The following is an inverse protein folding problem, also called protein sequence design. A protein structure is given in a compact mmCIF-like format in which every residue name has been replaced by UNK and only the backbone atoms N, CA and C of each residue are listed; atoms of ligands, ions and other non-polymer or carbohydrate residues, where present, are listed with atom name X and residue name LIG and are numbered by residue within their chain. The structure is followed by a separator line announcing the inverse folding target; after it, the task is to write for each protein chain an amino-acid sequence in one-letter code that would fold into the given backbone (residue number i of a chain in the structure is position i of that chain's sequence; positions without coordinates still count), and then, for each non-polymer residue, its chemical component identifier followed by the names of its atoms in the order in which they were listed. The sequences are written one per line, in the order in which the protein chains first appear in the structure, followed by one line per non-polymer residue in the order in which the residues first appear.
data_IF_980254223564
#
_entry.id   IF_980254223564
#
_cell.length_a   1.000
_cell.length_b   1.000
_cell.length_c   1.000
_cell.angle_alpha   90.00
_cell.angle_beta   90.00
_cell.angle_gamma   90.00
#
_symmetry.space_group_name_H-M   'P 1'
#
loop_
_entity.id
_entity.type
_entity.pdbx_description
1 polymer ?
#
# COMPACT_ATOMS: atom_id res chain seq x y z
N UNK A 1 -19.79 -15.38 8.05
CA UNK A 1 -18.69 -14.78 7.81
C UNK A 1 -18.92 -14.15 6.86
N UNK A 2 -20.12 -13.50 6.33
CA UNK A 2 -20.71 -12.12 5.09
C UNK A 2 -19.77 -10.64 5.52
N UNK A 3 -20.02 -10.74 7.43
CA UNK A 3 -19.84 -9.42 8.05
C UNK A 3 -18.31 -8.62 8.04
N UNK A 4 -17.75 -9.82 7.72
CA UNK A 4 -15.89 -9.43 8.23
C UNK A 4 -15.64 -8.88 6.81
N UNK A 5 -16.20 -8.91 5.79
CA UNK A 5 -15.61 -8.23 4.57
C UNK A 5 -16.03 -7.18 4.24
N UNK A 6 -14.78 -5.84 4.07
CA UNK A 6 -15.82 -4.39 3.87
C UNK A 6 -16.07 -4.46 2.22
N UNK A 7 -15.87 -4.97 1.03
CA UNK A 7 -15.96 -5.15 -0.16
C UNK A 7 -15.49 -6.62 -0.69
N UNK A 8 -16.49 -6.70 -1.75
CA UNK A 8 -16.77 -8.37 -2.88
C UNK A 8 -15.81 -8.47 -3.81
N UNK A 9 -15.78 -9.24 -4.47
CA UNK A 9 -14.84 -9.74 -5.50
C UNK A 9 -15.70 -9.20 -6.30
N UNK A 10 -16.86 -8.70 -6.82
CA UNK A 10 -17.97 -8.19 -7.63
C UNK A 10 -17.39 -6.39 -7.78
N UNK A 11 -17.37 -5.92 -6.42
CA UNK A 11 -16.56 -4.24 -6.08
C UNK A 11 -15.60 -4.10 -6.80
N UNK A 12 -14.47 -5.34 -6.73
CA UNK A 12 -13.06 -5.16 -6.87
C UNK A 12 -13.16 -5.39 -8.82
N UNK A 13 -13.72 -6.38 -9.13
CA UNK A 13 -13.80 -6.23 -10.63
C UNK A 13 -14.48 -4.69 -11.21
N UNK A 14 -15.50 -4.62 -10.75
CA UNK A 14 -16.07 -3.13 -10.84
C UNK A 14 -15.25 -1.98 -10.96
N UNK A 15 -14.20 -1.75 -9.78
CA UNK A 15 -12.81 -1.00 -9.40
C UNK A 15 -12.60 -1.36 -10.66
N UNK A 16 -11.37 -2.60 -10.84
CA UNK A 16 -10.49 -2.61 -12.26
C UNK A 16 -11.11 -2.20 -13.86
N UNK A 17 -12.35 -2.39 -13.97
CA UNK A 17 -12.94 -1.81 -15.57
C UNK A 17 -13.38 -0.32 -15.18
N UNK A 18 -13.56 0.80 -13.80
CA UNK A 18 -13.06 2.18 -13.55
C UNK A 18 -12.16 2.47 -14.08
N UNK A 19 -10.80 1.73 -13.59
CA UNK A 19 -9.26 1.88 -13.67
C UNK A 19 -8.22 1.52 -14.66
N UNK A 20 -9.36 0.81 -15.93
CA UNK A 20 -8.76 0.20 -17.06
C UNK A 20 -8.10 1.78 -18.22
N UNK A 21 -9.39 2.81 -18.19
CA UNK A 21 -9.07 4.38 -18.63
C UNK A 21 -7.64 4.81 -17.84
N UNK A 22 -6.99 5.07 -16.89
CA UNK A 22 -6.32 5.61 -16.51
C UNK A 22 -4.67 4.87 -15.97
N UNK A 23 -4.91 3.47 -15.67
CA UNK A 23 -3.79 2.58 -15.14
C UNK A 23 -3.52 1.17 -16.05
N UNK A 24 -2.71 1.06 -16.62
CA UNK A 24 -1.99 -0.57 -17.05
C UNK A 24 -1.76 -2.12 -16.59
N UNK A 25 -1.90 -2.52 -17.11
CA UNK A 25 -1.64 -3.95 -15.74
C UNK A 25 -0.45 -3.72 -15.64
N UNK A 26 0.01 -4.19 -14.30
CA UNK A 26 1.69 -4.03 -13.77
C UNK A 26 2.28 -5.25 -14.27
N UNK A 27 3.17 -5.70 -14.54
CA UNK A 27 4.27 -7.06 -14.58
C UNK A 27 4.07 -7.83 -12.92
N UNK A 28 3.48 -9.08 -13.46
CA UNK A 28 4.42 -10.16 -12.41
C UNK A 28 5.78 -10.53 -12.69
N UNK A 29 6.74 -10.36 -12.35
CA UNK A 29 7.69 -11.25 -13.00
C UNK A 29 8.51 -11.78 -11.88
N UNK A 30 9.39 -13.38 -12.70
CA UNK A 30 10.28 -13.98 -12.03
C UNK A 30 11.50 -13.37 -11.80
N UNK A 31 12.41 -13.15 -10.75
CA UNK A 31 13.88 -13.03 -11.14
C UNK A 31 14.86 -14.30 -10.63
N UNK A 32 15.05 -15.13 -11.87
CA UNK A 32 16.14 -16.37 -10.53
C UNK A 32 16.77 -15.89 -9.55
N UNK A 33 17.82 -14.74 -10.05
CA UNK A 33 18.86 -14.75 -9.13
C UNK A 33 18.18 -13.96 -7.62
N UNK A 34 17.13 -13.50 -7.46
CA UNK A 34 16.38 -13.11 -6.59
C UNK A 34 15.99 -14.25 -5.75
N UNK A 35 15.13 -15.43 -6.24
CA UNK A 35 15.27 -16.39 -5.69
C UNK A 35 15.97 -17.35 -4.81
N UNK A 36 17.07 -17.11 -5.10
CA UNK A 36 18.62 -17.08 -3.94
C UNK A 36 18.55 -16.51 -2.69
N UNK A 37 17.63 -15.67 -2.48
CA UNK A 37 17.75 -14.67 -1.55
C UNK A 37 17.33 -15.42 -0.40
N UNK A 38 15.61 -16.27 -0.73
CA UNK A 38 15.24 -17.05 -0.02
C UNK A 38 15.65 -18.89 0.17
N UNK A 39 15.91 -18.95 1.32
CA UNK A 39 16.19 -20.41 1.57
C UNK A 39 15.01 -21.26 1.19
N UNK A 40 15.23 -23.08 0.84
CA UNK A 40 14.11 -23.67 0.95
C UNK A 40 13.80 -23.72 -0.75
N UNK A 41 14.31 -23.26 -2.07
CA UNK A 41 14.09 -23.61 -3.18
C UNK A 41 12.82 -22.44 -3.38
N UNK A 42 12.13 -21.51 -2.48
CA UNK A 42 11.22 -20.79 -2.97
C UNK A 42 11.19 -19.98 -4.21
N UNK A 43 10.49 -19.96 -5.21
CA UNK A 43 10.15 -19.16 -6.14
C UNK A 43 9.39 -17.78 -6.04
N UNK A 44 10.02 -16.96 -6.49
CA UNK A 44 9.94 -15.28 -5.63
C UNK A 44 8.90 -14.55 -7.02
N UNK A 45 7.78 -14.63 -7.27
CA UNK A 45 6.87 -13.45 -8.28
C UNK A 45 7.13 -12.07 -7.80
N UNK A 46 7.95 -10.87 -8.18
CA UNK A 46 7.63 -9.36 -7.98
C UNK A 46 6.06 -8.83 -8.79
N UNK A 47 4.89 -8.05 -7.89
CA UNK A 47 4.22 -7.31 -8.74
C UNK A 47 4.61 -6.05 -8.59
N UNK A 48 4.98 -5.72 -9.77
CA UNK A 48 5.70 -3.96 -9.36
C UNK A 48 4.53 -2.72 -10.02
N UNK A 49 4.00 -2.42 -8.52
CA UNK A 49 3.03 -1.40 -8.82
C UNK A 49 3.57 -0.46 -8.65
N UNK A 50 5.44 -0.01 -8.33
CA UNK A 50 5.71 1.12 -8.90
C UNK A 50 5.80 1.26 -10.23
N UNK A 51 5.41 0.46 -11.43
CA UNK A 51 5.47 1.43 -12.92
C UNK A 51 4.24 1.99 -12.99
N UNK A 52 3.19 1.91 -11.56
CA UNK A 52 1.97 2.88 -12.40
C UNK A 52 2.63 4.48 -11.82
N UNK A 53 1.54 5.41 -12.59
CA UNK A 53 1.74 6.80 -13.17
C UNK A 53 2.61 7.50 -11.93
N UNK A 54 1.94 7.32 -10.56
CA UNK A 54 2.98 7.56 -9.55
C UNK A 54 3.16 7.40 -8.51
N UNK A 55 4.16 6.09 -9.66
CA UNK A 55 5.31 5.07 -8.46
C UNK A 55 5.00 4.05 -7.51
N UNK A 56 3.34 4.32 -7.36
CA UNK A 56 2.63 3.37 -6.16
C UNK A 56 1.11 2.86 -6.73
N UNK A 57 1.09 1.47 -5.56
CA UNK A 57 0.10 0.97 -5.86
C UNK A 57 -1.53 2.12 -5.78
N UNK A 58 -1.26 3.59 -5.02
CA UNK A 58 -1.88 4.38 -4.16
C UNK A 58 -3.31 5.03 -5.33
N UNK A 59 -2.54 4.88 -6.57
CA UNK A 59 -3.24 5.55 -7.69
C UNK A 59 -4.13 4.84 -7.88
N UNK A 60 -4.65 3.09 -7.71
CA UNK A 60 -5.62 2.66 -7.98
C UNK A 60 -6.82 2.75 -6.71
N UNK A 61 -6.30 3.15 -5.92
CA UNK A 61 -6.95 3.54 -4.48
C UNK A 61 -8.20 4.77 -4.68
N UNK A 62 -7.14 5.92 -5.01
CA UNK A 62 -7.81 7.32 -5.11
C UNK A 62 -8.47 7.10 -6.56
N UNK A 63 -7.69 6.33 -7.64
CA UNK A 63 -8.90 6.19 -8.62
C UNK A 63 -10.46 5.36 -8.16
N UNK A 64 -10.29 4.74 -7.76
CA UNK A 64 -11.23 3.66 -7.74
C UNK A 64 -12.86 4.39 -6.89
N UNK A 65 -11.82 5.65 -5.96
CA UNK A 65 -12.68 5.80 -5.18
C UNK A 65 -13.57 7.27 -5.85
N UNK A 66 -12.73 8.25 -6.59
CA UNK A 66 -12.77 9.25 -7.24
C UNK A 66 -13.48 8.77 -8.58
N UNK A 67 -13.68 7.89 -9.15
CA UNK A 67 -14.45 7.64 -10.36
C UNK A 67 -16.08 7.32 -9.44
N UNK A 68 -16.27 7.04 -8.39
CA UNK A 68 -17.60 6.94 -7.68
C UNK A 68 -18.73 8.19 -7.51
N UNK A 69 -17.64 9.14 -7.60
CA UNK A 69 -18.39 10.78 -7.15
C UNK A 69 -19.38 11.25 -8.10
N UNK A 70 -20.05 11.80 -7.88
CA UNK A 70 -20.90 12.33 -8.76
C UNK A 70 -20.14 13.97 -9.47
N UNK A 71 -20.83 13.98 -10.67
CA UNK A 71 -20.86 15.17 -11.08
C UNK A 71 -20.56 16.51 -10.34
N UNK A 72 -21.30 16.77 -9.37
CA UNK A 72 -21.23 17.91 -8.37
C UNK A 72 -20.20 17.66 -7.27
N UNK A 73 -19.87 16.50 -6.77
CA UNK A 73 -18.64 16.08 -5.95
C UNK A 73 -17.36 16.52 -6.53
N UNK A 74 -17.67 15.98 -7.86
CA UNK A 74 -16.02 16.50 -8.46
C UNK A 74 -16.17 17.81 -9.07
N UNK A 75 -16.99 18.52 -9.52
CA UNK A 75 -17.39 20.17 -9.22
C UNK A 75 -16.69 20.91 -8.11
N UNK A 76 -17.08 20.24 -6.72
CA UNK A 76 -16.69 20.64 -5.42
C UNK A 76 -15.30 20.78 -4.96
N UNK A 77 -14.34 19.13 -5.55
CA UNK A 77 -13.45 18.51 -5.60
C UNK A 77 -13.38 18.02 -4.90
N UNK A 78 -11.97 17.50 -4.36
CA UNK A 78 -11.71 16.48 -3.29
C UNK A 78 -10.67 16.58 -2.74
N UNK A 79 -10.76 16.56 -0.98
CA UNK A 79 -9.37 16.53 0.10
C UNK A 79 -8.93 15.21 0.59
N UNK A 80 -7.82 15.39 0.83
CA UNK A 80 -7.16 13.83 1.61
C UNK A 80 -5.77 14.59 2.70
N UNK A 81 -5.66 14.09 3.56
CA UNK A 81 -4.54 14.30 4.44
C UNK A 81 -3.62 12.88 3.91
N UNK A 82 -2.50 13.17 3.39
CA UNK A 82 -0.81 12.36 3.49
C UNK A 82 0.26 12.43 3.32
N UNK A 83 1.01 12.19 3.16
CA UNK A 83 2.66 12.31 3.99
C UNK A 83 3.23 12.15 2.22
N UNK A 84 2.66 11.38 1.49
CA UNK A 84 3.08 11.29 0.11
C UNK A 84 2.34 10.26 -0.85
N UNK A 85 2.32 9.31 -0.87
CA UNK A 85 2.04 8.35 -1.91
C UNK A 85 0.22 7.87 -2.35
N UNK A 86 -0.05 8.23 -0.75
CA UNK A 86 -2.10 8.61 -1.12
C UNK A 86 -2.30 10.09 -1.68
N UNK A 87 -1.45 10.85 -1.14
CA UNK A 87 -1.66 12.35 -1.82
C UNK A 87 -1.50 12.18 -3.25
N UNK A 88 -0.44 12.17 -3.74
CA UNK A 88 -0.03 12.00 -5.01
C UNK A 88 -0.98 11.08 -6.07
N UNK A 89 -1.53 10.08 -5.58
CA UNK A 89 -2.90 9.25 -5.77
C UNK A 89 -3.88 9.51 -6.02
N UNK A 90 -4.19 10.69 -5.31
CA UNK A 90 -5.45 11.38 -4.88
C UNK A 90 -5.46 12.77 -5.95
N UNK A 91 -4.12 13.70 -6.21
CA UNK A 91 -3.99 14.81 -7.29
C UNK A 91 -3.93 14.36 -8.63
N UNK A 92 -3.38 12.99 -8.95
CA UNK A 92 -3.36 12.43 -10.21
C UNK A 92 -5.16 11.77 -9.99
N UNK A 93 -5.70 11.27 -9.75
CA UNK A 93 -6.73 11.08 -9.80
C UNK A 93 -8.16 11.91 -9.95
N UNK A 94 -7.83 13.38 -9.02
CA UNK A 94 -8.53 14.09 -9.77
C UNK A 94 -8.53 14.86 -10.71
N UNK A 95 -7.23 15.22 -11.08
CA UNK A 95 -6.79 15.87 -12.25
C UNK A 95 -7.27 14.95 -13.72
N UNK A 96 -7.39 13.68 -13.01
CA UNK A 96 -7.79 12.75 -14.63
C UNK A 96 -9.20 12.55 -15.07
N UNK A 97 -9.68 13.05 -13.65
CA UNK A 97 -11.56 13.79 -14.15
C UNK A 97 -11.68 14.95 -13.55
N UNK A 98 -11.20 15.94 -13.77
CA UNK A 98 -11.34 17.53 -14.53
C UNK A 98 -11.60 18.11 -12.80
N UNK A 99 -11.26 17.32 -11.86
CA UNK A 99 -11.40 17.93 -10.45
C UNK A 99 -10.37 18.74 -10.04
N UNK A 100 -10.65 19.55 -8.84
CA UNK A 100 -9.83 20.03 -7.92
C UNK A 100 -9.60 19.43 -6.72
N UNK A 101 -8.58 19.60 -6.11
CA UNK A 101 -7.73 18.49 -5.26
C UNK A 101 -6.99 19.39 -4.11
N UNK A 102 -7.24 19.26 -2.93
CA UNK A 102 -6.56 19.37 -2.07
C UNK A 102 -6.05 18.49 -1.16
N UNK A 103 -4.69 18.33 -0.52
CA UNK A 103 -3.94 16.97 -0.12
C UNK A 103 -3.02 18.27 1.20
N UNK A 104 -3.82 17.65 2.51
CA UNK A 104 -3.04 18.38 3.49
C UNK A 104 -2.14 17.61 3.93
N UNK A 105 -1.07 18.22 4.61
CA UNK A 105 0.02 17.57 4.90
C UNK A 105 0.68 18.04 6.26
N UNK A 106 1.32 17.43 7.07
CA UNK A 106 2.24 17.59 8.60
C UNK A 106 3.38 19.35 8.10
N UNK A 107 3.78 19.99 8.65
CA UNK A 107 4.41 21.05 8.47
C UNK A 107 5.68 20.63 8.47
N UNK A 108 6.76 20.69 7.84
CA UNK A 108 7.78 19.93 7.54
C UNK A 108 8.01 18.59 6.97
N UNK A 109 6.87 18.08 6.39
CA UNK A 109 6.69 16.97 5.22
C UNK A 109 7.70 17.16 4.00
N UNK A 110 8.16 15.93 3.79
CA UNK A 110 9.28 15.67 2.54
C UNK A 110 8.82 16.67 1.65
N UNK A 111 10.07 17.83 1.21
CA UNK A 111 10.04 18.41 0.22
C UNK A 111 9.49 17.64 -1.40
N UNK A 112 10.20 16.38 -1.45
CA UNK A 112 10.26 16.14 -3.32
C UNK A 112 9.06 15.68 -3.39
N UNK A 113 8.52 14.83 -1.98
CA UNK A 113 6.86 14.10 -2.08
C UNK A 113 5.93 15.35 -1.69
N UNK A 114 6.11 16.58 -1.16
CA UNK A 114 4.96 17.89 -1.55
C UNK A 114 5.48 18.72 -3.21
N UNK A 115 6.59 18.40 -3.78
CA UNK A 115 6.95 18.85 -5.25
C UNK A 115 5.66 17.94 -5.93
N UNK A 116 6.32 16.49 -5.62
CA UNK A 116 5.35 15.48 -6.65
C UNK A 116 3.73 15.62 -6.15
N UNK A 117 3.05 15.93 -5.63
CA UNK A 117 1.79 16.39 -5.23
C UNK A 117 1.37 17.79 -6.06
N UNK A 118 2.45 18.76 -5.68
CA UNK A 118 2.01 20.24 -6.38
C UNK A 118 2.28 20.03 -8.15
N UNK A 119 2.87 18.83 -8.69
CA UNK A 119 3.37 18.75 -9.85
C UNK A 119 2.00 17.70 -10.47
N UNK A 120 1.59 17.38 -10.14
CA UNK A 120 0.00 16.77 -10.27
C UNK A 120 -0.83 17.55 -10.04
N UNK A 121 -0.73 19.06 -9.95
CA UNK A 121 -2.08 19.87 -9.73
C UNK A 121 -2.95 20.07 -8.66
N UNK A 122 -2.32 19.64 -7.44
CA UNK A 122 -3.21 19.98 -6.19
C UNK A 122 -2.80 20.91 -5.57
N UNK A 123 -3.66 21.74 -4.71
CA UNK A 123 -3.30 22.83 -3.84
C UNK A 123 -2.85 21.61 -2.36
N UNK A 124 -1.57 22.11 -2.10
CA UNK A 124 -1.04 21.62 -0.75
C UNK A 124 -1.15 22.46 0.07
N UNK A 125 -1.59 22.12 1.28
CA UNK A 125 -1.97 23.12 2.96
C UNK A 125 -0.73 22.45 3.82
N UNK A 126 -0.27 22.93 4.06
CA UNK A 126 0.44 22.56 5.28
C UNK A 126 0.25 22.49 6.87
N UNK A 127 -0.56 21.89 7.59
CA UNK A 127 -1.21 22.02 8.41
C UNK A 127 -1.06 20.55 9.41
N UNK A 128 -0.26 21.57 11.09
CA UNK A 128 -0.33 20.16 11.80
C UNK A 128 0.97 19.68 12.16
N UNK A 129 1.46 19.55 13.28
CA UNK A 129 3.06 18.95 13.73
C UNK A 129 3.20 17.23 13.20
N UNK A 130 1.87 16.81 12.96
CA UNK A 130 2.04 15.29 12.16
C UNK A 130 1.27 14.90 11.22
N UNK A 131 0.87 13.75 11.18
CA UNK A 131 -0.16 13.13 10.16
C UNK A 131 -1.77 13.63 11.04
N UNK A 132 -1.63 12.90 12.50
CA UNK A 132 -3.23 12.75 12.79
C UNK A 132 -3.51 14.46 13.21
N UNK A 133 -3.04 15.35 13.34
CA UNK A 133 -3.03 16.51 13.13
C UNK A 133 -3.87 17.06 11.43
N UNK A 134 -2.53 16.97 10.80
CA UNK A 134 -3.34 16.94 9.37
C UNK A 134 -4.57 16.35 8.47
N UNK A 135 -4.73 15.06 9.37
CA UNK A 135 -6.24 14.62 8.86
C UNK A 135 -7.03 14.98 9.47
N UNK A 136 -6.90 15.64 10.61
CA UNK A 136 -8.26 16.56 11.31
C UNK A 136 -8.25 17.53 10.41
N UNK A 137 -7.55 18.71 10.32
CA UNK A 137 -7.69 19.36 9.55
C UNK A 137 -8.49 19.12 7.90
N UNK A 138 -7.61 18.32 7.38
CA UNK A 138 -8.10 17.56 5.94
C UNK A 138 -9.56 17.55 6.34
N UNK A 139 -10.70 17.09 7.67
CA UNK A 139 -11.88 16.28 7.94
C UNK A 139 -12.64 17.90 8.09
N UNK A 140 -12.40 18.62 8.69
CA UNK A 140 -12.77 19.93 9.06
C UNK A 140 -12.60 20.90 7.75
N UNK A 141 -11.69 20.46 6.49
CA UNK A 141 -11.75 21.31 5.62
C UNK A 141 -12.74 20.93 4.85
N UNK A 142 -12.82 19.71 4.76
CA UNK A 142 -14.08 18.91 4.28
C UNK A 142 -15.09 19.51 4.24
N UNK A 143 -15.48 19.37 5.83
CA UNK A 143 -16.98 19.46 6.21
C UNK A 143 -17.60 21.02 5.65
N UNK A 144 -16.62 21.83 6.01
CA UNK A 144 -16.53 23.35 5.86
C UNK A 144 -16.75 23.89 4.33
N UNK A 145 -15.92 23.54 3.48
CA UNK A 145 -15.93 23.32 1.80
C UNK A 145 -16.53 22.55 0.92
N UNK A 146 -17.04 21.77 1.30
CA UNK A 146 -18.23 20.59 0.43
C UNK A 146 -17.20 19.95 0.06
N UNK A 147 -16.01 19.89 0.07
CA UNK A 147 -15.18 19.04 -0.63
C UNK A 147 -15.18 17.63 -0.14
N UNK A 148 -15.03 16.80 -1.07
CA UNK A 148 -15.28 15.03 -0.32
C UNK A 148 -14.18 14.78 -0.27
N UNK A 149 -13.97 14.37 1.38
CA UNK A 149 -12.53 13.90 1.89
C UNK A 149 -12.77 12.15 1.47
N UNK A 150 -11.24 11.83 0.98
CA UNK A 150 -11.16 10.71 0.51
C UNK A 150 -9.81 10.00 1.68
N UNK A 151 -10.44 9.30 2.28
CA UNK A 151 -9.94 8.36 3.31
C UNK A 151 -8.51 7.47 2.60
N UNK A 152 -7.39 7.36 3.10
CA UNK A 152 -6.27 6.37 2.60
C UNK A 152 -6.82 4.53 2.98
N UNK A 153 -7.67 4.65 3.73
CA UNK A 153 -8.02 3.12 4.07
C UNK A 153 -9.54 3.00 4.31
N UNK A 154 -9.97 3.56 4.95
CA UNK A 154 -11.50 3.32 5.99
C UNK A 154 -12.29 4.46 4.66
N UNK A 155 -12.36 3.40 3.36
CA UNK A 155 -12.98 3.72 2.01
C UNK A 155 -13.42 2.39 1.40
N UNK A 156 -14.84 2.12 1.31
CA UNK A 156 -14.84 0.61 0.77
C UNK A 156 -14.40 0.87 -0.72
N UNK A 157 -14.45 1.29 -1.43
CA UNK A 157 -13.59 1.81 -2.74
C UNK A 157 -12.25 2.30 -3.09
N UNK A 158 -12.04 2.76 -1.97
CA UNK A 158 -10.14 2.61 -2.03
C UNK A 158 -9.87 1.18 -1.90
N UNK A 159 -9.90 -0.05 -0.88
CA UNK A 159 -10.21 -1.13 -0.67
C UNK A 159 -10.07 -2.32 -2.27
N UNK A 160 -11.05 -1.92 -2.91
CA UNK A 160 -11.84 -2.38 -4.40
C UNK A 160 -10.53 -1.62 -4.82
N UNK A 161 -10.07 -0.82 -5.25
CA UNK A 161 -9.23 -0.55 -5.83
C UNK A 161 -7.91 -1.10 -5.85
N UNK A 162 -7.48 -1.04 -4.14
CA UNK A 162 -6.00 -1.89 -3.92
C UNK A 162 -6.46 -3.71 -4.05
N UNK A 163 -7.38 -3.88 -4.31
CA UNK A 163 -7.43 -5.43 -4.66
C UNK A 163 -7.52 -5.86 -6.03
N UNK A 164 -7.81 -4.47 -7.04
CA UNK A 164 -7.66 -5.03 -8.07
C UNK A 164 -6.17 -5.49 -8.88
N UNK A 165 -5.12 -5.03 -7.98
CA UNK A 165 -3.96 -5.57 -8.36
C UNK A 165 -3.93 -7.25 -7.69
N UNK A 166 -4.55 -7.64 -7.56
CA UNK A 166 -5.09 -9.25 -6.72
C UNK A 166 -5.37 -9.56 -8.18
N UNK A 167 -6.28 -9.20 -8.83
CA UNK A 167 -6.74 -9.99 -9.96
C UNK A 167 -5.67 -10.06 -11.19
N UNK A 168 -4.89 -8.80 -11.08
CA UNK A 168 -3.74 -9.18 -11.79
C UNK A 168 -2.57 -10.15 -11.50
N UNK A 169 -2.58 -10.44 -10.04
CA UNK A 169 -1.67 -11.45 -9.83
C UNK A 169 -2.09 -13.11 -9.93
N UNK A 170 -3.76 -13.05 -10.12
CA UNK A 170 -4.33 -14.57 -10.38
C UNK A 170 -4.33 -14.75 -12.09
N UNK A 171 -4.41 -13.56 -12.69
CA UNK A 171 -4.23 -14.12 -14.44
C UNK A 171 -2.86 -13.94 -14.75
N UNK A 172 -1.60 -13.60 -13.78
CA UNK A 172 -0.68 -13.54 -14.85
C UNK A 172 0.32 -14.85 -13.90
N UNK A 173 -0.37 -15.75 -12.88
CA UNK A 173 0.49 -16.68 -11.95
C UNK A 173 0.28 -17.56 -12.23
N UNK A 174 0.79 -18.41 -13.15
CA UNK A 174 0.77 -19.70 -13.29
C UNK A 174 0.21 -20.67 -12.13
N UNK A 175 1.70 -20.61 -11.25
CA UNK A 175 1.05 -21.34 -9.87
C UNK A 175 1.50 -20.07 -9.20
N UNK A 176 0.77 -20.32 -7.75
CA UNK A 176 0.74 -19.02 -6.58
C UNK A 176 0.47 -19.91 -5.01
N UNK A 177 1.55 -20.10 -4.42
CA UNK A 177 1.19 -20.65 -3.01
C UNK A 177 0.96 -19.86 -1.94
N UNK A 178 1.31 -18.44 -1.93
CA UNK A 178 1.33 -17.64 -0.96
C UNK A 178 1.53 -16.10 -1.71
N UNK A 179 1.01 -15.20 -0.88
CA UNK A 179 0.99 -14.23 -0.64
C UNK A 179 1.88 -13.15 -0.20
N UNK A 180 2.86 -12.38 0.21
CA UNK A 180 3.12 -11.67 1.21
C UNK A 180 2.61 -9.92 0.77
N UNK A 181 1.95 -9.50 1.79
CA UNK A 181 1.70 -7.82 1.61
C UNK A 181 2.23 -7.09 2.93
N UNK A 182 2.75 -6.16 2.64
CA UNK A 182 2.80 -4.78 3.51
C UNK A 182 1.51 -4.64 3.99
N UNK A 183 1.52 -4.15 5.05
CA UNK A 183 0.36 -3.45 6.51
C UNK A 183 0.91 -2.40 6.65
N UNK A 184 0.18 -0.97 6.10
CA UNK A 184 0.49 0.05 6.78
C UNK A 184 -1.29 0.18 7.60
N UNK A 185 -2.89 0.37 6.78
CA UNK A 185 -3.64 0.26 6.80
C UNK A 185 -4.29 -0.01 6.64
N UNK A 186 -4.02 -1.66 5.90
CA UNK A 186 -4.54 -2.76 5.16
C UNK A 186 -5.28 -2.80 4.35
N UNK A 187 -5.25 -1.41 3.45
CA UNK A 187 -6.08 -1.75 2.03
C UNK A 187 -5.97 -2.39 1.11
N UNK A 188 -4.47 -2.50 1.18
CA UNK A 188 -3.87 -3.97 0.16
C UNK A 188 -4.63 -5.06 0.29
N UNK A 189 -3.72 -5.40 1.59
CA UNK A 189 -4.08 -6.97 1.95
C UNK A 189 -5.53 -7.14 2.00
N UNK A 190 -6.50 -6.51 2.59
CA UNK A 190 -7.88 -6.94 2.77
C UNK A 190 -8.30 -6.93 1.12
N UNK A 191 -8.19 -6.02 0.08
CA UNK A 191 -8.28 -5.84 -1.34
C UNK A 191 -7.89 -7.21 -2.06
N UNK A 192 -6.84 -7.38 -1.54
CA UNK A 192 -5.87 -8.77 -1.75
C UNK A 192 -6.43 -9.92 -1.76
N UNK A 193 -6.78 -10.61 -0.10
CA UNK A 193 -7.65 -11.18 0.45
C UNK A 193 -8.80 -11.32 0.10
N UNK A 194 -9.57 -10.57 -0.17
CA UNK A 194 -11.06 -11.00 -1.00
C UNK A 194 -10.92 -11.70 -2.46
N UNK A 195 -10.14 -11.21 -3.28
CA UNK A 195 -9.93 -11.50 -4.58
C UNK A 195 -8.87 -13.14 -4.20
N UNK A 196 -8.04 -13.78 -3.44
CA UNK A 196 -7.88 -14.93 -3.09
C UNK A 196 -8.47 -15.96 -2.22
N UNK A 197 -9.65 -15.52 -1.31
CA UNK A 197 -10.41 -15.99 -0.98
C UNK A 197 -11.80 -16.68 -2.24
N UNK A 198 -11.75 -16.14 -2.76
CA UNK A 198 -12.79 -16.03 -4.29
C UNK A 198 -12.25 -16.74 -5.23
N UNK A 199 -11.64 -16.57 -5.48
CA UNK A 199 -10.54 -17.28 -6.74
C UNK A 199 -9.53 -18.17 -6.95
N UNK A 200 -8.98 -18.02 -5.65
CA UNK A 200 -7.75 -18.94 -5.21
C UNK A 200 -7.38 -19.01 -3.56
N UNK A 201 -8.62 -19.78 -3.11
CA UNK A 201 -8.91 -19.88 -1.50
C UNK A 201 -7.16 -21.02 -0.80
N UNK A 202 -6.42 -21.61 -2.21
CA UNK A 202 -5.33 -22.45 -1.52
C UNK A 202 -4.44 -21.38 -0.97
N UNK A 203 -4.03 -20.20 -1.83
CA UNK A 203 -3.14 -18.94 -1.71
C UNK A 203 -3.17 -18.19 -0.09
N UNK A 204 -1.80 -18.69 0.47
CA UNK A 204 -1.81 -18.15 1.74
C UNK A 204 -1.18 -16.91 1.64
N UNK A 205 -2.24 -15.97 2.51
CA UNK A 205 -1.87 -14.34 2.46
C UNK A 205 -1.30 -13.81 4.07
N UNK A 206 -0.05 -13.81 4.11
CA UNK A 206 0.79 -13.21 4.75
C UNK A 206 0.80 -11.57 4.94
N UNK A 207 0.88 -11.16 6.27
CA UNK A 207 1.01 -9.70 6.33
C UNK A 207 2.41 -9.70 6.79
N UNK A 208 3.17 -8.21 6.77
CA UNK A 208 3.97 -8.16 7.18
C UNK A 208 3.88 -6.44 7.48
N UNK A 209 4.25 -6.16 8.43
CA UNK A 209 4.74 -4.69 9.07
C UNK A 209 5.92 -4.35 10.17
N UNK A 210 6.69 -3.49 9.69
CA UNK A 210 7.91 -2.68 10.32
C UNK A 210 7.92 -3.06 11.91
N UNK A 211 8.79 -3.51 12.35
CA UNK A 211 9.02 -3.44 13.61
C UNK A 211 8.97 -2.46 14.56
N UNK A 212 9.34 -0.78 14.15
CA UNK A 212 9.25 0.32 14.56
C UNK A 212 7.74 0.88 14.26
N UNK A 213 6.95 -0.18 13.92
CA UNK A 213 5.41 0.40 13.82
C UNK A 213 4.53 -0.53 13.68
N UNK A 214 5.09 -1.73 14.71
CA UNK A 214 3.80 -2.65 14.75
C UNK A 214 2.71 -2.88 15.64
N UNK A 215 1.82 -1.91 15.32
CA UNK A 215 0.27 -1.66 15.70
C UNK A 215 -0.69 -2.53 15.38
N UNK A 216 -0.59 -3.05 13.87
CA UNK A 216 -1.60 -4.03 13.58
C UNK A 216 -0.75 -5.40 13.72
N UNK A 217 0.54 -5.69 14.27
CA UNK A 217 1.03 -6.73 14.72
C UNK A 217 0.47 -7.43 15.55
N UNK A 218 0.62 -6.52 16.53
CA UNK A 218 0.16 -6.33 18.24
C UNK A 218 -1.40 -6.87 18.09
N UNK A 219 -2.21 -6.15 17.53
CA UNK A 219 -3.65 -6.32 17.38
C UNK A 219 -3.88 -7.74 16.70
N UNK A 220 -3.46 -8.32 16.09
CA UNK A 220 -3.62 -9.53 15.65
C UNK A 220 -3.10 -10.59 16.12
N UNK A 221 -2.29 -10.51 17.10
CA UNK A 221 -1.81 -11.74 18.16
C UNK A 221 -2.80 -11.39 19.43
N UNK A 222 -2.92 -10.28 20.01
CA UNK A 222 -4.01 -10.31 20.76
C UNK A 222 -5.45 -10.21 20.39
N UNK A 223 -5.83 -10.58 19.01
CA UNK A 223 -7.09 -10.57 18.77
C UNK A 223 -8.04 -8.89 18.64
N UNK A 224 -7.39 -8.34 19.17
CA UNK A 224 -8.02 -7.07 19.78
C UNK A 224 -7.12 -6.00 19.37
N UNK A 225 -7.48 -4.74 19.42
CA UNK A 225 -7.29 -3.39 18.39
C UNK A 225 -6.01 -2.97 19.43
N UNK A 226 -4.51 -2.89 19.23
CA UNK A 226 -3.56 -2.27 20.00
C UNK A 226 -3.17 -1.30 19.67
N UNK A 227 -3.50 0.13 20.60
CA UNK A 227 -2.72 1.48 19.94
C UNK A 227 -1.23 1.10 19.94
N UNK A 228 -0.34 1.96 18.85
CA UNK A 228 1.28 2.03 19.30
C UNK A 228 1.05 3.54 19.87
N UNK A 229 2.03 3.26 20.49
CA UNK A 229 2.89 4.83 21.63
C UNK A 229 3.77 5.38 20.30
N UNK A 230 4.71 4.76 20.01
CA UNK A 230 5.88 5.46 18.54
C UNK A 230 5.70 4.95 17.43
N UNK A 231 6.12 5.70 16.67
CA UNK A 231 6.08 5.63 15.55
C UNK A 231 7.47 5.53 14.99
N UNK A 232 9.06 4.48 14.82
CA UNK A 232 10.37 4.54 13.94
C UNK A 232 10.32 4.14 13.13
N UNK A 233 10.18 4.21 11.75
CA UNK A 233 10.58 3.60 10.76
C UNK A 233 10.26 4.39 9.74
N UNK A 234 11.93 4.31 8.91
CA UNK A 234 11.66 4.70 7.80
C UNK A 234 11.34 4.44 6.48
N UNK A 235 10.06 2.83 6.39
CA UNK A 235 9.09 2.84 5.80
C UNK A 235 7.50 3.49 6.26
N UNK A 236 7.56 4.41 5.28
CA UNK A 236 6.41 5.89 5.76
C UNK A 236 5.59 5.45 5.22
N UNK A 237 5.20 4.06 4.48
CA UNK A 237 3.82 3.94 3.59
C UNK A 237 3.66 2.94 4.78
N UNK A 238 3.85 2.58 5.49
CA UNK A 238 2.94 0.93 6.72
C UNK A 238 3.57 2.14 8.11
N UNK A 239 3.60 3.00 8.35
CA UNK A 239 4.09 3.29 9.60
C UNK A 239 2.89 4.48 10.22
N UNK A 240 1.95 3.06 10.95
CA UNK A 240 0.71 3.47 11.28
C UNK A 240 0.93 3.32 12.86
N UNK A 241 0.01 4.31 13.79
CA UNK A 241 -0.02 3.90 15.08
C UNK A 241 -1.22 2.75 15.60
N UNK A 242 -2.42 2.82 14.09
CA UNK A 242 -3.43 2.09 14.92
C UNK A 242 -3.85 1.43 13.70
N UNK A 243 -5.17 0.17 14.10
CA UNK A 243 -5.76 -0.22 13.34
C UNK A 243 -7.24 -0.06 12.79
N UNK A 244 -7.34 -0.16 11.65
CA UNK A 244 -8.58 0.43 10.81
C UNK A 244 -9.69 -0.26 10.88
N UNK A 245 -11.04 0.55 10.99
CA UNK A 245 -12.31 0.24 11.45
C UNK A 245 -12.73 -1.16 10.21
N UNK A 246 -12.90 -0.01 9.07
CA UNK A 246 -12.79 -1.33 7.75
C UNK A 246 -12.23 -2.53 8.06
N UNK A 247 -10.96 -2.25 7.68
CA UNK A 247 -9.93 -3.55 7.31
C UNK A 247 -9.47 -4.29 8.58
N UNK A 248 -9.62 -3.65 9.88
CA UNK A 248 -9.29 -4.55 11.10
C UNK A 248 -9.95 -5.80 10.79
N UNK A 249 -11.12 -5.84 10.80
CA UNK A 249 -12.22 -7.91 11.17
C UNK A 249 -11.41 -8.72 10.01
N UNK A 250 -11.27 -8.28 8.39
CA UNK A 250 -10.54 -8.83 7.46
C UNK A 250 -9.34 -9.58 7.38
N UNK A 251 -8.20 -8.11 8.74
CA UNK A 251 -6.48 -8.41 9.08
C UNK A 251 -7.01 -9.59 10.01
N UNK A 252 -7.61 -9.56 10.77
CA UNK A 252 -7.42 -10.28 12.35
C UNK A 252 -7.89 -11.99 11.53
N UNK A 253 -8.98 -12.26 10.61
CA UNK A 253 -9.62 -13.68 10.87
C UNK A 253 -8.91 -14.01 8.97
N UNK A 254 -8.37 -12.89 7.98
CA UNK A 254 -8.14 -13.68 6.94
C UNK A 254 -6.97 -13.97 6.70
N UNK A 255 -5.82 -12.92 7.84
CA UNK A 255 -4.14 -13.15 7.53
C UNK A 255 -4.12 -14.87 8.00
N UNK A 256 -3.61 -15.51 7.10
CA UNK A 256 -2.73 -16.95 7.62
C UNK A 256 -1.73 -16.86 8.37
N UNK A 257 -0.92 -15.95 8.39
CA UNK A 257 0.27 -15.38 9.42
C UNK A 257 0.26 -13.82 9.14
N UNK A 258 1.21 -13.68 9.64
CA UNK A 258 2.06 -11.89 10.48
C UNK A 258 2.69 -12.26 10.57
N UNK A 259 4.28 -11.05 10.43
CA UNK A 259 5.22 -11.48 11.00
C UNK A 259 5.98 -9.48 10.97
N UNK A 260 6.78 -9.61 11.74
CA UNK A 260 7.58 -8.21 11.45
C UNK A 260 8.61 -8.33 11.12
N UNK A 261 9.43 -7.35 10.51
CA UNK A 261 10.56 -6.88 10.02
C UNK A 261 11.14 -5.57 10.65
N UNK A 262 12.76 -5.93 10.86
CA UNK A 262 13.66 -4.51 11.26
C UNK A 262 13.70 -2.95 10.21
N UNK A 263 13.74 -2.21 9.70
CA UNK A 263 14.35 -1.15 8.91
C UNK A 263 15.58 -2.13 8.48
N UNK A 264 16.22 -2.52 9.13
CA UNK A 264 17.61 -3.36 8.39
C UNK A 264 17.31 -4.32 7.84
N UNK A 265 16.08 -5.19 8.04
CA UNK A 265 15.75 -6.24 6.73
C UNK A 265 14.98 -5.55 6.02
N UNK A 266 14.21 -4.49 6.07
CA UNK A 266 13.87 -3.68 4.68
C UNK A 266 14.58 -3.06 3.98
N UNK A 267 15.80 -2.59 4.54
CA UNK A 267 16.93 -2.67 3.99
C UNK A 267 17.76 -3.29 2.97
N UNK A 268 17.48 -4.22 3.79
CA UNK A 268 18.50 -5.63 2.76
C UNK A 268 17.73 -5.88 1.55
N UNK A 269 15.91 -6.12 1.70
CA UNK A 269 15.09 -6.24 1.12
C UNK A 269 14.99 -5.32 -0.04
N UNK A 270 15.47 -4.01 -0.48
CA UNK A 270 15.21 -2.66 -0.68
C UNK A 270 16.49 -3.20 -1.75
N UNK A 271 17.95 -2.98 -0.80
CA UNK A 271 18.78 -3.74 -1.90
C UNK A 271 18.48 -4.90 -3.02
N UNK A 272 18.20 -5.95 -2.61
CA UNK A 272 17.98 -6.83 -3.20
C UNK A 272 17.28 -6.39 -4.34
N UNK A 273 15.72 -5.77 -4.35
CA UNK A 273 14.98 -5.45 -5.56
C UNK A 273 15.56 -4.33 -6.42
N UNK A 274 16.94 -3.41 -5.91
CA UNK A 274 17.70 -3.23 -6.81
C UNK A 274 18.52 -3.86 -7.71
N UNK A 275 19.44 -4.41 -6.56
CA UNK A 275 20.47 -5.62 -6.96
C UNK A 275 19.85 -6.33 -8.43
N UNK A 276 18.39 -7.32 -8.13
CA UNK A 276 18.00 -8.32 -9.13
C UNK A 276 17.16 -8.11 -9.74
N UNK A 277 16.39 -7.21 -9.31
CA UNK A 277 14.87 -6.71 -10.59
C UNK A 277 15.65 -5.19 -11.08
N UNK A 278 16.83 -4.70 -11.13
CA UNK A 278 17.09 -3.14 -11.38
C UNK A 278 15.73 -2.24 -11.02
N UNK A 279 14.90 -2.00 -9.93
CA UNK A 279 13.80 -1.46 -10.03
C UNK A 279 14.14 -0.65 -8.75
N UNK A 280 13.80 0.96 -8.24
CA UNK A 280 13.85 1.40 -6.75
C UNK A 280 12.35 0.59 -5.99
N UNK A 281 12.64 0.72 -4.83
CA UNK A 281 11.46 0.32 -3.05
C UNK A 281 11.83 1.69 -3.03
N UNK A 282 10.61 2.29 -2.02
CA UNK A 282 10.67 2.42 -1.26
C UNK A 282 10.81 1.62 0.14
N UNK A 283 11.07 2.08 1.29
CA UNK A 283 11.09 0.76 2.06
C UNK A 283 9.72 0.02 2.80
N UNK A 284 8.41 1.17 2.63
CA UNK A 284 7.20 0.13 2.28
C UNK A 284 6.86 -0.70 1.06
N UNK A 285 7.50 -0.39 -0.14
CA UNK A 285 7.70 -1.26 -1.43
C UNK A 285 8.74 -2.47 -1.27
N UNK A 286 9.55 -2.23 0.00
CA UNK A 286 10.12 -3.50 0.14
C UNK A 286 10.16 -4.38 1.46
N UNK A 287 9.20 -3.90 1.82
CA UNK A 287 8.74 -4.72 3.49
C UNK A 287 8.21 -6.07 2.68
N UNK A 288 7.32 -6.08 1.81
CA UNK A 288 6.49 -7.34 1.44
C UNK A 288 7.60 -8.66 0.92
N UNK A 289 9.00 -7.89 0.09
CA UNK A 289 10.18 -9.22 0.40
C UNK A 289 10.58 -9.45 1.17
N UNK A 290 11.08 -8.53 2.54
CA UNK A 290 11.53 -9.22 3.53
C UNK A 290 10.95 -9.69 4.47
N UNK A 291 9.15 -9.11 4.22
CA UNK A 291 8.49 -10.48 5.10
C UNK A 291 8.52 -11.67 4.43
N UNK A 292 8.75 -12.04 3.27
CA UNK A 292 8.96 -13.20 2.82
C UNK A 292 10.24 -14.08 2.88
N UNK A 293 11.31 -13.39 3.37
CA UNK A 293 12.66 -13.66 3.84
C UNK A 293 12.52 -13.98 5.10
N UNK A 294 11.75 -12.90 6.31
CA UNK A 294 11.45 -13.58 7.55
C UNK A 294 10.72 -14.93 8.07
N UNK A 295 9.77 -15.11 6.81
CA UNK A 295 8.82 -16.19 6.56
C UNK A 295 10.07 -17.63 6.67
N UNK A 296 10.72 -17.40 5.80
CA UNK A 296 11.75 -18.63 5.64
C UNK A 296 11.70 -20.03 5.30
N UNK A 297 11.70 -20.86 6.25
CA UNK A 297 11.63 -22.32 5.97
C UNK A 297 9.84 -22.65 5.47
N UNK A 298 8.86 -21.66 6.42
CA UNK A 298 7.25 -21.39 5.85
C UNK A 298 7.25 -21.41 4.52
N UNK A 299 7.89 -21.02 3.63
CA UNK A 299 7.57 -21.05 2.21
C UNK A 299 8.90 -21.93 1.16
N UNK A 300 9.09 -22.32 1.80
CA UNK A 300 9.87 -23.54 1.27
C UNK A 300 9.18 -24.39 -0.04
N UNK A 301 9.93 -24.56 -1.20
CA UNK A 301 9.25 -24.87 -1.99
C UNK A 301 7.87 -24.45 -3.17
N UNK A 302 7.46 -23.19 -2.23
CA UNK A 302 6.52 -22.13 -2.59
C UNK A 302 7.02 -21.26 -3.58
N UNK A 303 6.26 -21.04 -4.98
CA UNK A 303 5.77 -19.64 -5.54
C UNK A 303 5.18 -18.79 -4.79
N UNK A 304 5.96 -17.75 -4.26
CA UNK A 304 5.28 -16.81 -3.50
C UNK A 304 5.31 -15.29 -4.38
N UNK A 305 3.83 -14.69 -4.24
CA UNK A 305 3.96 -13.40 -4.88
C UNK A 305 4.35 -12.45 -3.44
N UNK A 306 5.10 -11.33 -3.87
CA UNK A 306 5.72 -10.25 -3.22
C UNK A 306 4.85 -9.27 -3.66
N UNK A 307 4.63 -7.88 -3.42
CA UNK A 307 4.34 -6.81 -3.95
C UNK A 307 5.67 -5.41 -4.00
N UNK A 308 6.42 -4.77 -4.73
CA UNK A 308 6.81 -3.96 -5.05
C UNK A 308 6.04 -2.61 -5.09
N UNK A 309 5.27 -2.28 -3.67
CA UNK A 309 4.24 -1.64 -3.82
C UNK A 309 4.43 0.27 -4.11
N UNK A 310 5.57 0.25 -4.36
CA UNK A 310 5.88 1.72 -4.66
C UNK A 310 7.40 1.89 -4.16
N UNK A 311 7.78 3.19 -5.00
CA UNK A 311 9.18 3.56 -5.43
C UNK A 311 9.51 4.98 -5.05
N UNK A 312 8.59 5.77 -3.97
CA UNK A 312 8.91 7.41 -3.87
C UNK A 312 9.53 7.33 -2.41
N UNK A 313 10.86 6.85 -2.62
CA UNK A 313 11.66 7.22 -2.02
C UNK A 313 12.98 8.44 -1.56
N UNK A 314 13.45 9.11 -0.69
CA UNK A 314 14.08 10.18 -1.02
C UNK A 314 15.91 9.75 -1.19
N UNK A 315 16.03 10.36 -2.11
CA UNK A 315 17.56 10.24 -2.60
C UNK A 315 18.26 10.26 -1.41
N UNK A 316 18.67 11.11 -0.36
CA UNK A 316 19.46 10.58 0.90
C UNK A 316 19.43 9.42 1.69
N UNK A 317 17.65 9.31 1.59
CA UNK A 317 17.61 7.42 2.19
C UNK A 317 18.01 6.61 1.24
N UNK A 318 18.15 6.39 0.00
CA UNK A 318 17.97 5.89 -0.70
C UNK A 318 19.42 5.71 -0.64
N UNK A 319 20.58 6.40 -0.51
CA UNK A 319 21.99 6.61 -0.69
C UNK A 319 22.19 6.41 0.59
N UNK A 320 21.88 6.28 1.72
CA UNK A 320 22.29 5.68 3.05
C UNK A 320 21.50 4.08 3.21
N UNK A 321 20.85 3.66 2.32
CA UNK A 321 20.60 2.41 2.40
C UNK A 321 21.54 1.49 1.58
N UNK A 322 21.95 1.98 0.17
CA UNK A 322 22.67 1.19 -0.19
C UNK A 322 24.07 1.87 -0.09
N UNK A 323 24.73 2.58 0.84
CA UNK A 323 26.10 2.63 1.06
C UNK A 323 26.48 1.91 2.71
N UNK A 324 25.04 1.41 3.27
CA UNK A 324 25.07 0.57 4.82
C UNK A 324 25.30 -0.87 4.54
N UNK A 325 25.85 -0.97 2.97
CA UNK A 325 26.31 -2.53 3.12
C UNK A 325 27.31 -2.95 4.63
N UNK A 326 26.52 -4.02 5.32
CA UNK A 326 27.09 -5.17 5.96
C UNK A 326 27.94 -6.11 4.80
N UNK A 327 28.46 -6.57 4.41
CA UNK A 327 29.27 -7.80 3.39
C UNK A 327 28.60 -9.68 4.04
#
# INVERSE_FOLDING_TARGET
MKDVWPVTLEDVRAARDRLRPYVATTPLRNYPTLDGELSGGCRILVKHENHLPTNAFKVRNALSAACMLSSTELAQGVICASTGNHGQGVAFAARALGARATVVVPRNNNAQKNAAIRALGATLLEHGRDYDEALAEAQRSSDETGMTFVHSTNNRHVIAGAGTLALEIVEQAERLDALVVAIGGGSQAVGAMTVMSALRPDVKVYGVQAAGADAAYRSWMARTPVAGNNVSTFADGIATRNVYKMTWPALRDGLAGFVTVTDDEIAHALRCLVRHTHNMAEGAGAAGLAGAIALGERLADKTVAVILSGSNIELGTLARVLSSSRN
#
